data_IF_919334786577
#
_entry.id   IF_919334786577
#
_cell.length_a   1.000
_cell.length_b   1.000
_cell.length_c   1.000
_cell.angle_alpha   90.00
_cell.angle_beta   90.00
_cell.angle_gamma   90.00
#
_symmetry.space_group_name_H-M   'P 1'
#
loop_
_entity.id
_entity.type
_entity.pdbx_description
1 polymer ?
#
# COMPACT_ATOMS: atom_id res chain seq x y z
N UNK A 1 17.62 13.50 7.10
CA UNK A 1 16.45 12.76 6.21
C UNK A 1 17.18 12.56 5.40
N UNK A 2 17.02 11.73 4.55
CA UNK A 2 17.47 11.26 3.40
C UNK A 2 16.91 12.00 1.96
N UNK A 3 17.72 13.17 1.25
CA UNK A 3 16.95 13.46 0.41
C UNK A 3 16.01 12.36 -0.73
N UNK A 4 15.16 12.20 -1.20
CA UNK A 4 14.48 10.94 -1.69
C UNK A 4 15.04 11.08 -3.03
N UNK A 5 15.94 9.96 -3.77
CA UNK A 5 16.30 9.55 -5.33
C UNK A 5 15.69 8.90 -5.74
N UNK A 6 15.25 8.98 -7.03
CA UNK A 6 14.27 8.09 -7.64
C UNK A 6 15.04 6.92 -8.55
N UNK A 7 16.46 7.35 -8.41
CA UNK A 7 17.32 5.86 -8.98
C UNK A 7 17.24 5.13 -7.73
N UNK A 8 17.50 5.85 -6.49
CA UNK A 8 17.92 4.42 -5.18
C UNK A 8 16.09 3.55 -5.27
N UNK A 9 15.58 4.73 -6.02
CA UNK A 9 14.08 3.55 -5.56
C UNK A 9 13.71 2.58 -6.41
N UNK A 10 15.03 1.94 -7.41
CA UNK A 10 14.85 1.21 -8.31
C UNK A 10 15.60 0.03 -6.78
N UNK A 11 16.64 0.30 -6.09
CA UNK A 11 17.03 -0.78 -5.59
C UNK A 11 16.05 -0.42 -3.99
N UNK A 12 14.20 0.46 -4.16
CA UNK A 12 13.87 0.55 -2.78
C UNK A 12 13.92 -0.30 -1.51
N UNK A 13 14.04 -1.42 -1.54
CA UNK A 13 14.14 -2.48 -0.39
C UNK A 13 15.98 -2.42 0.49
N UNK A 14 16.57 -1.91 -0.54
CA UNK A 14 18.24 -1.31 0.56
C UNK A 14 18.26 -0.09 0.92
N UNK A 15 17.39 0.62 -0.01
CA UNK A 15 17.65 2.10 0.49
C UNK A 15 16.65 2.94 1.02
N UNK A 16 15.17 2.54 1.14
CA UNK A 16 14.13 2.85 1.55
C UNK A 16 12.91 2.09 2.21
N UNK A 17 13.46 1.04 2.98
CA UNK A 17 12.80 -0.11 3.49
C UNK A 17 12.25 0.39 4.68
N UNK A 18 12.55 1.34 5.46
CA UNK A 18 12.17 1.51 6.77
C UNK A 18 11.08 2.70 6.78
N UNK A 19 10.94 3.28 5.50
CA UNK A 19 10.45 4.71 4.77
C UNK A 19 8.68 3.56 4.31
N UNK A 20 9.01 2.32 3.52
CA UNK A 20 8.18 1.82 2.80
C UNK A 20 7.33 0.56 4.20
N UNK A 21 7.76 0.30 5.24
CA UNK A 21 7.53 0.04 6.33
C UNK A 21 6.47 0.71 6.93
N UNK A 22 7.17 2.10 7.18
CA UNK A 22 6.36 2.96 7.77
C UNK A 22 5.05 3.35 6.88
N UNK A 23 5.35 3.79 5.57
CA UNK A 23 4.13 4.11 4.77
C UNK A 23 2.92 3.01 5.30
N UNK A 24 3.15 1.99 4.64
CA UNK A 24 2.02 0.57 4.92
C UNK A 24 1.65 0.19 6.28
N UNK A 25 2.27 0.71 7.83
CA UNK A 25 2.03 0.59 8.65
C UNK A 25 0.70 1.91 8.62
N UNK A 26 1.37 2.92 8.51
CA UNK A 26 0.07 3.86 8.82
C UNK A 26 -1.17 3.69 7.59
N UNK A 27 -0.70 3.31 6.85
CA UNK A 27 -2.19 3.31 5.70
C UNK A 27 -2.56 1.53 6.09
N UNK A 28 -2.19 0.68 6.92
CA UNK A 28 -2.65 -0.06 7.56
C UNK A 28 -3.73 0.38 9.17
N UNK A 29 -3.20 1.60 9.58
CA UNK A 29 -3.78 1.88 10.96
C UNK A 29 -5.09 2.58 10.38
N UNK A 30 -4.89 3.52 9.42
CA UNK A 30 -5.89 4.75 8.64
C UNK A 30 -7.24 3.28 8.28
N UNK A 31 -6.69 2.64 7.48
CA UNK A 31 -7.71 1.70 6.84
C UNK A 31 -8.35 1.03 7.94
N UNK A 32 -7.94 0.24 9.18
CA UNK A 32 -8.30 -0.31 10.05
C UNK A 32 -9.18 0.43 10.93
N UNK A 33 -9.24 1.46 11.34
CA UNK A 33 -9.69 2.55 12.18
C UNK A 33 -11.26 2.75 11.14
N UNK A 34 -10.83 2.67 9.80
CA UNK A 34 -11.72 3.15 9.07
C UNK A 34 -13.25 1.83 8.21
N UNK A 35 -12.55 0.63 8.38
CA UNK A 35 -13.40 -0.33 8.02
C UNK A 35 -13.00 -1.70 8.56
N UNK A 36 -13.71 -3.18 8.59
CA UNK A 36 -13.88 -3.99 9.09
C UNK A 36 -12.37 -4.39 9.14
N UNK A 37 -11.80 -5.02 10.47
CA UNK A 37 -10.85 -4.98 10.66
C UNK A 37 -10.34 -6.54 10.29
N UNK A 38 -11.02 -7.19 10.44
CA UNK A 38 -10.90 -8.77 9.67
C UNK A 38 -10.46 -8.82 8.34
N UNK A 39 -11.40 -7.57 7.29
CA UNK A 39 -11.26 -7.54 5.75
C UNK A 39 -10.28 -7.10 5.82
N UNK A 40 -9.44 -5.65 6.68
CA UNK A 40 -8.08 -5.37 6.58
C UNK A 40 -6.96 -6.24 6.75
N UNK A 41 -6.89 -6.74 7.97
CA UNK A 41 -6.45 -7.90 8.12
C UNK A 41 -6.04 -8.53 6.34
N UNK A 42 -7.30 -9.37 5.96
CA UNK A 42 -7.48 -10.29 5.20
C UNK A 42 -6.47 -9.56 3.86
N UNK A 43 -6.97 -8.35 3.52
CA UNK A 43 -6.20 -7.45 2.31
C UNK A 43 -4.65 -7.21 2.50
N UNK A 44 -4.66 -6.91 4.20
CA UNK A 44 -3.21 -7.07 3.92
C UNK A 44 -2.07 -8.50 4.26
N UNK A 45 -2.57 -9.16 4.39
CA UNK A 45 -1.45 -10.17 4.64
C UNK A 45 -1.84 -11.27 3.43
N UNK A 46 -2.47 -11.27 2.71
CA UNK A 46 -2.52 -12.40 1.23
C UNK A 46 -2.99 -11.28 -0.16
N UNK A 47 -3.04 -9.89 0.37
CA UNK A 47 -2.73 -9.16 -1.47
C UNK A 47 -1.72 -8.56 -0.94
N UNK A 48 -1.64 -7.17 -0.03
CA UNK A 48 -1.08 -6.63 0.03
C UNK A 48 0.80 -7.09 0.15
N UNK A 49 0.97 -8.11 1.07
CA UNK A 49 2.11 -8.69 0.77
C UNK A 49 3.08 -9.43 -0.58
N UNK A 50 2.15 -9.39 -1.11
CA UNK A 50 2.61 -9.61 -2.52
C UNK A 50 2.74 -8.16 -3.13
N UNK A 51 2.05 -7.28 -3.07
CA UNK A 51 2.55 -6.36 -3.57
C UNK A 51 3.60 -5.47 -3.24
N UNK A 52 3.50 -4.73 -4.80
CA UNK A 52 5.61 -3.96 -5.20
C UNK A 52 4.65 -2.35 -5.19
N UNK A 53 5.51 -1.38 -4.49
CA UNK A 53 5.33 0.25 -4.45
C UNK A 53 6.24 0.52 -5.75
N UNK A 54 5.69 1.36 -6.71
CA UNK A 54 6.76 1.98 -7.93
C UNK A 54 6.57 3.26 -8.01
N UNK A 55 7.57 4.15 -8.03
CA UNK A 55 7.54 5.54 -8.40
C UNK A 55 7.73 5.87 -9.85
N UNK A 56 6.36 6.86 -9.78
CA UNK A 56 6.01 7.22 -11.57
C UNK A 56 6.58 8.43 -11.77
N UNK A 57 7.16 8.89 -11.02
CA UNK A 57 7.90 10.07 -11.06
C UNK A 57 6.96 11.28 -10.56
N UNK A 58 7.31 12.57 -10.57
CA UNK A 58 6.65 14.06 -10.40
C UNK A 58 5.48 13.71 -8.75
N UNK A 59 6.55 12.43 -7.31
CA UNK A 59 6.04 12.69 -6.48
C UNK A 59 4.87 11.75 -6.31
N UNK A 60 4.04 10.87 -7.47
CA UNK A 60 3.35 10.12 -7.38
C UNK A 60 3.71 8.22 -7.40
N UNK A 61 2.57 7.49 -6.95
CA UNK A 61 3.67 6.23 -6.60
C UNK A 61 2.08 5.65 -7.04
N UNK A 62 2.66 4.21 -8.17
CA UNK A 62 1.62 3.49 -7.99
C UNK A 62 1.74 1.61 -7.43
N UNK A 63 0.59 1.09 -7.01
CA UNK A 63 0.85 -0.18 -5.66
C UNK A 63 0.89 -1.13 -7.65
N UNK A 64 1.73 -2.04 -7.51
CA UNK A 64 1.45 -3.16 -8.50
C UNK A 64 0.76 -4.21 -7.41
N UNK A 65 -0.34 -5.01 -7.95
CA UNK A 65 -1.13 -5.69 -7.23
C UNK A 65 -0.64 -7.62 -7.86
N UNK A 66 -0.92 -8.36 -7.17
CA UNK A 66 -0.89 -10.02 -7.48
C UNK A 66 -1.65 -10.17 -8.34
N UNK A 67 -1.77 -11.14 -9.44
CA UNK A 67 -2.68 -11.66 -10.03
C UNK A 67 -3.90 -12.27 -9.70
N UNK A 68 -5.15 -11.36 -9.94
CA UNK A 68 -6.56 -12.47 -9.29
C UNK A 68 -6.63 -11.68 -7.86
N UNK A 69 -6.08 -10.50 -7.27
CA UNK A 69 -6.41 -10.08 -6.17
C UNK A 69 -7.45 -10.84 -4.98
N UNK A 70 -9.04 -10.74 -5.86
CA UNK A 70 -9.84 -11.19 -4.87
C UNK A 70 -10.03 -12.93 -4.57
N UNK A 71 -9.42 -13.28 -5.43
CA UNK A 71 -8.91 -15.08 -5.70
C UNK A 71 -7.82 -15.31 -4.18
N UNK A 72 -7.13 -14.52 -3.68
CA UNK A 72 -6.28 -14.52 -2.64
C UNK A 72 -6.94 -14.38 -1.79
N UNK A 73 -8.06 -13.56 -1.35
CA UNK A 73 -8.67 -12.93 -0.27
C UNK A 73 -9.57 -14.79 0.24
N UNK A 74 -9.00 -15.20 1.00
CA UNK A 74 -9.46 -16.33 2.09
C UNK A 74 -10.06 -16.83 3.33
N UNK A 75 -9.39 -15.68 4.35
CA UNK A 75 -9.44 -15.45 5.54
C UNK A 75 -10.90 -14.94 6.07
N UNK A 76 -11.90 -14.30 4.59
CA UNK A 76 -12.63 -13.14 4.88
C UNK A 76 -13.84 -13.18 3.86
N UNK A 77 -15.24 -13.74 4.23
CA UNK A 77 -16.11 -13.96 3.12
C UNK A 77 -16.86 -12.66 2.51
N UNK A 78 -16.74 -12.08 1.50
CA UNK A 78 -17.01 -9.82 1.55
C UNK A 78 -17.49 -10.68 -0.25
N UNK A 79 -18.37 -9.74 -0.71
CA UNK A 79 -19.06 -9.95 -2.13
C UNK A 79 -17.55 -9.21 -2.59
N UNK A 80 -17.49 -9.11 -4.09
CA UNK A 80 -16.29 -8.44 -4.79
C UNK A 80 -16.16 -6.75 -4.86
N UNK A 81 -17.54 -6.58 -5.23
CA UNK A 81 -17.77 -5.39 -5.04
C UNK A 81 -17.04 -4.29 -3.68
N UNK A 82 -17.58 -5.00 -2.92
CA UNK A 82 -17.12 -4.53 -1.86
C UNK A 82 -15.54 -4.65 -1.43
N UNK A 83 -14.81 -5.70 -1.93
CA UNK A 83 -13.69 -6.17 -1.91
C UNK A 83 -12.80 -5.08 -2.69
N UNK A 84 -13.38 -4.80 -3.59
CA UNK A 84 -12.06 -3.84 -4.93
C UNK A 84 -12.53 -2.56 -4.40
N UNK A 85 -14.06 -2.19 -4.06
CA UNK A 85 -13.44 -0.73 -3.54
C UNK A 85 -12.78 -0.19 -2.28
N UNK A 86 -13.07 -1.49 -1.16
CA UNK A 86 -11.93 -1.37 0.05
C UNK A 86 -10.59 -1.42 -0.46
N UNK A 87 -10.38 -2.59 -1.39
CA UNK A 87 -8.81 -2.11 -1.68
C UNK A 87 -8.30 -1.35 -2.41
N UNK A 88 -9.17 -0.73 -3.63
CA UNK A 88 -8.96 0.49 -4.01
C UNK A 88 -8.47 1.85 -3.02
N UNK A 89 -9.67 2.02 -2.05
CA UNK A 89 -9.39 2.71 -1.22
C UNK A 89 -8.39 2.87 -0.34
N UNK A 90 -7.37 1.50 0.14
CA UNK A 90 -6.40 0.87 0.54
C UNK A 90 -5.23 1.29 -0.61
N UNK A 91 -5.28 1.06 -1.35
CA UNK A 91 -3.87 1.37 -2.48
C UNK A 91 -4.16 3.10 -2.51
N UNK A 92 -5.48 4.36 -2.43
CA UNK A 92 -5.02 5.31 -2.19
C UNK A 92 -4.68 6.28 -1.37
N UNK A 93 -4.58 5.17 0.13
CA UNK A 93 -3.96 5.57 1.16
C UNK A 93 -2.39 5.18 1.71
N UNK A 94 -2.07 3.94 0.38
CA UNK A 94 -1.17 3.73 0.47
C UNK A 94 -0.07 4.78 -0.20
N UNK A 95 -0.29 4.86 -1.08
CA UNK A 95 0.08 5.84 -2.16
C UNK A 95 0.02 7.44 -1.51
N UNK A 96 -1.12 7.92 -0.66
CA UNK A 96 -0.66 8.61 0.09
C UNK A 96 0.24 8.75 1.34
N UNK A 97 0.39 7.99 1.95
CA UNK A 97 1.34 7.51 2.65
C UNK A 97 2.29 7.45 2.41
N UNK A 98 2.77 7.03 1.36
CA UNK A 98 4.57 7.00 0.52
C UNK A 98 4.81 8.60 0.31
N UNK A 99 3.62 9.38 -0.11
CA UNK A 99 4.22 11.36 -0.87
C UNK A 99 3.86 11.74 0.85
N UNK A 100 3.53 11.21 1.40
CA UNK A 100 3.95 11.85 3.16
C UNK A 100 5.29 11.46 3.47
N UNK A 101 5.49 10.16 3.50
CA UNK A 101 6.86 9.81 3.82
C UNK A 101 8.04 10.55 3.43
N UNK A 102 7.64 10.07 2.19
CA UNK A 102 8.84 11.01 1.11
C UNK A 102 8.75 12.17 1.19
N UNK A 103 8.20 13.43 1.75
CA UNK A 103 7.63 14.81 1.55
C UNK A 103 7.56 15.43 0.53
N UNK A 104 6.47 14.45 -0.12
CA UNK A 104 6.18 15.17 -1.62
C UNK A 104 4.61 15.63 -1.49
N UNK A 105 4.01 15.52 0.12
CA UNK A 105 2.86 16.15 0.57
C UNK A 105 3.67 17.48 0.91
N UNK A 106 2.62 18.86 0.14
CA UNK A 106 3.03 20.05 1.36
C UNK A 106 2.83 20.53 2.13
#
# INVERSE_FOLDING_TARGET
MTEFDPEQFEDKYANYFPELQRAYKNAFETMNDAYDSQLIHGIDQQVLNESEPFYEGDGEFRIELPEEPYERLTAVVVDREKFEAVLERYLDEIEAELRRVFEFED
#
